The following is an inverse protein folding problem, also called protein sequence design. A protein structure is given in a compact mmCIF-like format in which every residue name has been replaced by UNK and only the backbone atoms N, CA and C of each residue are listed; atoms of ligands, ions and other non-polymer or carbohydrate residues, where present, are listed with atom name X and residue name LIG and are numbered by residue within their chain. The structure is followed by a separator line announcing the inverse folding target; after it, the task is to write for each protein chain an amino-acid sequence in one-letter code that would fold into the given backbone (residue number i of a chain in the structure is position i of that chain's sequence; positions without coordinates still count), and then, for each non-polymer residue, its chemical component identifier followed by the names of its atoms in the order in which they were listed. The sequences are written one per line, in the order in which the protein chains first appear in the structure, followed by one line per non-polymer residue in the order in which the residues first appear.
data_IF_118664258746
#
_entry.id   IF_118664258746
#
_cell.length_a   1.000
_cell.length_b   1.000
_cell.length_c   1.000
_cell.angle_alpha   90.00
_cell.angle_beta   90.00
_cell.angle_gamma   90.00
#
_symmetry.space_group_name_H-M   'P 1'
#
loop_
_entity.id
_entity.type
_entity.pdbx_description
1 polymer ?
#
# COMPACT_ATOMS: atom_id res chain seq x y z
N UNK A 1 7.89 -17.51 -38.03
CA UNK A 1 6.85 -17.04 -37.95
C UNK A 1 5.79 -18.18 -37.59
N UNK A 2 5.01 -17.79 -36.23
CA UNK A 2 4.12 -18.50 -36.03
C UNK A 2 2.76 -18.28 -36.60
N UNK A 3 1.96 -19.57 -36.93
CA UNK A 3 1.19 -19.58 -37.59
C UNK A 3 0.10 -19.04 -36.39
N UNK A 4 -0.86 -18.05 -36.68
CA UNK A 4 -2.07 -17.45 -35.59
C UNK A 4 -2.87 -18.02 -35.90
N UNK A 5 -3.87 -19.10 -35.39
CA UNK A 5 -4.60 -19.89 -35.63
C UNK A 5 -5.93 -18.95 -35.41
N UNK A 6 -6.84 -18.90 -36.62
CA UNK A 6 -8.07 -17.88 -36.53
C UNK A 6 -9.46 -18.18 -36.15
N UNK A 7 -9.81 -18.86 -35.46
CA UNK A 7 -11.19 -19.33 -35.09
C UNK A 7 -12.60 -18.99 -35.73
N UNK A 8 -13.79 -19.36 -35.92
CA UNK A 8 -14.59 -18.51 -36.29
C UNK A 8 -15.74 -19.39 -35.47
N UNK A 9 -16.57 -18.75 -34.66
CA UNK A 9 -17.90 -19.06 -33.97
C UNK A 9 -18.76 -19.95 -34.61
N UNK A 10 -19.10 -21.09 -34.43
CA UNK A 10 -20.47 -21.66 -34.50
C UNK A 10 -21.39 -21.01 -34.83
N UNK A 11 -21.66 -20.13 -33.72
CA UNK A 11 -22.72 -19.61 -33.26
C UNK A 11 -23.13 -18.52 -34.48
N UNK A 12 -21.79 -17.76 -34.88
CA UNK A 12 -21.88 -17.20 -35.99
C UNK A 12 -20.46 -17.07 -36.44
N UNK A 13 -20.85 -17.31 -37.73
CA UNK A 13 -19.27 -17.62 -38.45
C UNK A 13 -17.75 -15.83 -38.81
N UNK A 14 -19.08 -15.30 -39.06
CA UNK A 14 -18.66 -13.69 -39.07
C UNK A 14 -17.46 -13.43 -37.97
N UNK A 15 -17.55 -13.92 -36.45
CA UNK A 15 -17.05 -13.53 -35.40
C UNK A 15 -15.74 -13.98 -35.32
N UNK A 16 -14.46 -14.19 -35.74
CA UNK A 16 -13.48 -14.73 -35.71
C UNK A 16 -12.37 -14.09 -34.56
N UNK A 17 -11.69 -15.43 -34.01
CA UNK A 17 -11.01 -14.96 -32.27
C UNK A 17 -9.90 -15.65 -32.92
N UNK A 18 -9.05 -14.38 -32.69
CA UNK A 18 -7.05 -15.22 -32.68
C UNK A 18 -6.01 -14.36 -31.75
N UNK A 19 -5.15 -15.07 -31.39
CA UNK A 19 -4.11 -14.18 -30.32
C UNK A 19 -3.37 -13.57 -31.28
N UNK A 20 -3.65 -12.40 -32.25
CA UNK A 20 -2.83 -11.71 -32.42
C UNK A 20 -3.24 -9.71 -32.09
N UNK A 21 -3.36 -10.27 -31.05
CA UNK A 21 -3.11 -8.58 -30.40
C UNK A 21 -2.17 -7.93 -29.93
N UNK A 22 -0.85 -8.61 -29.91
CA UNK A 22 0.07 -8.08 -29.39
C UNK A 22 0.48 -7.97 -27.70
N UNK A 23 1.21 -7.23 -27.43
CA UNK A 23 1.55 -6.87 -25.82
C UNK A 23 0.14 -5.94 -25.64
N UNK A 24 -0.51 -6.22 -24.94
CA UNK A 24 -1.71 -5.62 -24.03
C UNK A 24 -1.93 -5.96 -22.41
N UNK A 25 -2.04 -4.83 -22.09
CA UNK A 25 -2.21 -4.95 -20.26
C UNK A 25 -3.17 -4.58 -20.14
N UNK A 26 -4.03 -4.75 -18.98
CA UNK A 26 -5.29 -4.12 -17.96
C UNK A 26 -4.70 -3.18 -17.51
N UNK A 27 -3.58 -2.55 -16.98
CA UNK A 27 -3.45 -2.13 -15.62
C UNK A 27 -2.43 -0.56 -16.37
N UNK A 28 -2.88 0.01 -17.34
CA UNK A 28 -1.85 1.02 -17.54
C UNK A 28 -2.38 2.45 -17.23
N UNK A 29 -2.76 2.66 -16.11
CA UNK A 29 -2.73 3.53 -14.97
C UNK A 29 -1.61 3.38 -14.02
N UNK A 30 -1.02 2.14 -13.71
CA UNK A 30 0.25 1.99 -12.91
C UNK A 30 1.47 3.22 -13.41
N UNK A 31 1.36 3.67 -14.74
CA UNK A 31 2.22 4.58 -14.95
C UNK A 31 2.02 5.57 -14.47
N UNK A 32 0.66 6.20 -13.84
CA UNK A 32 0.91 7.45 -12.98
C UNK A 32 1.44 7.43 -11.84
N UNK A 33 1.01 6.12 -11.35
CA UNK A 33 1.87 5.18 -9.90
C UNK A 33 3.07 5.82 -9.77
N UNK A 34 3.88 4.94 -10.60
CA UNK A 34 5.07 5.16 -10.77
C UNK A 34 6.06 6.64 -10.87
N UNK A 35 4.97 7.37 -11.50
CA UNK A 35 5.55 9.14 -11.91
C UNK A 35 5.28 9.82 -10.79
N UNK A 36 4.27 9.27 -10.03
CA UNK A 36 4.12 10.05 -8.29
C UNK A 36 5.08 9.00 -7.41
N UNK A 37 5.67 7.77 -7.46
CA UNK A 37 6.29 7.22 -6.58
C UNK A 37 7.94 7.75 -7.25
N UNK A 38 8.35 7.79 -8.54
CA UNK A 38 9.60 8.27 -8.62
C UNK A 38 9.41 10.57 -8.13
N UNK A 39 8.39 10.75 -8.46
CA UNK A 39 8.34 12.27 -8.06
C UNK A 39 8.75 12.53 -6.29
N UNK A 40 8.10 11.55 -5.81
CA UNK A 40 8.23 11.36 -3.83
C UNK A 40 9.74 11.14 -3.83
N UNK A 41 10.41 10.47 -4.49
CA UNK A 41 11.70 9.98 -4.76
C UNK A 41 11.47 8.67 -3.49
N UNK A 42 10.82 7.75 -3.93
CA UNK A 42 10.44 6.19 -3.13
C UNK A 42 11.55 4.89 -3.45
N UNK A 43 11.47 5.32 -4.62
CA UNK A 43 12.57 4.22 -5.15
C UNK A 43 13.80 4.35 -4.63
N UNK A 44 14.92 5.85 -4.79
CA UNK A 44 15.98 5.89 -4.11
C UNK A 44 15.78 5.53 -2.31
N UNK A 45 14.78 5.98 -2.12
CA UNK A 45 14.69 5.99 -0.39
C UNK A 45 14.87 4.42 0.23
N UNK A 46 13.95 3.37 -1.20
CA UNK A 46 13.90 1.77 -0.57
C UNK A 46 15.13 1.44 -1.01
N UNK A 47 15.77 1.95 -2.02
CA UNK A 47 17.34 1.38 -1.98
C UNK A 47 18.06 1.49 -1.32
N UNK A 48 18.25 2.50 -0.55
CA UNK A 48 19.06 2.68 0.95
C UNK A 48 18.68 2.18 1.87
N UNK A 49 17.34 2.25 2.01
CA UNK A 49 16.91 2.22 3.54
C UNK A 49 16.42 0.59 3.30
N UNK A 50 15.96 -0.02 2.69
CA UNK A 50 15.48 -1.11 2.36
C UNK A 50 16.16 -2.15 2.57
N UNK A 51 16.62 -3.51 3.35
CA UNK A 51 17.38 -4.11 3.37
C UNK A 51 17.27 -5.28 4.12
N UNK A 52 17.05 -6.80 3.41
CA UNK A 52 17.01 -8.14 4.58
C UNK A 52 18.64 -8.54 4.70
N UNK A 53 18.64 -8.84 5.85
CA UNK A 53 19.88 -9.29 6.14
C UNK A 53 19.88 -10.87 5.86
N UNK A 54 20.49 -11.18 4.56
CA UNK A 54 21.07 -12.38 4.55
C UNK A 54 22.12 -12.55 3.41
N UNK A 55 22.60 -13.89 3.02
CA UNK A 55 24.13 -14.13 2.82
C UNK A 55 24.29 -13.69 1.64
N UNK A 56 23.31 -14.03 0.15
CA UNK A 56 23.27 -14.16 -0.83
C UNK A 56 24.12 -12.08 -1.58
N UNK A 57 24.98 -12.43 -2.52
CA UNK A 57 25.87 -11.91 -2.73
C UNK A 57 25.33 -11.12 -3.70
N UNK A 58 23.98 -12.04 -4.66
CA UNK A 58 23.48 -11.85 -5.84
C UNK A 58 22.08 -11.56 -6.12
N UNK A 59 21.14 -11.37 -6.57
CA UNK A 59 19.74 -11.26 -7.15
C UNK A 59 19.44 -10.58 -7.97
N UNK A 60 18.77 -11.29 -9.16
CA UNK A 60 18.26 -10.74 -10.11
C UNK A 60 17.18 -9.82 -9.76
N UNK A 61 16.15 -10.24 -9.08
CA UNK A 61 15.46 -9.47 -8.74
C UNK A 61 15.84 -8.65 -7.34
N UNK A 62 16.24 -7.74 -6.78
CA UNK A 62 16.43 -7.56 -5.38
C UNK A 62 15.84 -7.32 -4.57
N UNK A 63 15.97 -6.92 -3.01
CA UNK A 63 14.64 -6.95 -2.42
C UNK A 63 14.01 -5.43 -2.56
N UNK A 64 14.43 -4.52 -3.08
CA UNK A 64 13.80 -3.38 -3.53
C UNK A 64 12.75 -3.80 -4.71
N UNK A 65 13.14 -4.42 -5.12
CA UNK A 65 12.17 -4.83 -6.61
C UNK A 65 11.37 -6.05 -6.30
N UNK A 66 11.29 -6.64 -5.53
CA UNK A 66 10.20 -7.61 -4.89
C UNK A 66 9.37 -6.78 -3.93
N UNK A 67 9.95 -5.50 -3.22
CA UNK A 67 8.88 -4.66 -2.71
C UNK A 67 8.03 -3.87 -3.62
N UNK A 68 8.68 -3.30 -4.48
CA UNK A 68 7.73 -2.27 -5.47
C UNK A 68 6.77 -2.95 -6.15
N UNK A 69 7.31 -4.34 -6.34
CA UNK A 69 6.26 -5.49 -7.70
C UNK A 69 5.31 -5.68 -6.42
N UNK A 70 5.53 -6.03 -5.16
CA UNK A 70 4.19 -5.77 -4.40
C UNK A 70 3.26 -4.92 -4.07
N UNK A 71 3.90 -3.46 -3.92
CA UNK A 71 3.21 -2.44 -3.87
C UNK A 71 2.44 -1.96 -5.15
N UNK A 72 3.08 -2.55 -6.33
CA UNK A 72 2.50 -2.06 -7.25
C UNK A 72 1.48 -2.90 -7.68
N UNK A 73 1.40 -4.09 -7.67
CA UNK A 73 0.41 -5.20 -7.26
C UNK A 73 -0.67 -5.09 -6.21
N UNK A 74 -0.49 -4.54 -5.43
CA UNK A 74 -1.52 -3.83 -3.88
C UNK A 74 -2.23 -2.84 -4.82
N UNK A 75 -1.56 -1.76 -5.52
CA UNK A 75 -2.03 -0.80 -5.52
C UNK A 75 -3.07 -0.99 -6.89
N UNK A 76 -2.60 -2.37 -8.06
CA UNK A 76 -3.92 -2.60 -8.74
C UNK A 76 -4.56 -3.50 -8.21
N UNK A 77 -4.57 -4.47 -7.10
CA UNK A 77 -5.66 -4.85 -6.93
C UNK A 77 -5.06 -6.59 -6.78
N UNK A 78 -3.98 -6.73 -6.99
CA UNK A 78 -3.61 -8.20 -6.94
C UNK A 78 -3.01 -8.07 -5.45
N UNK A 79 -3.41 -8.94 -4.71
CA UNK A 79 -2.99 -8.45 -2.82
C UNK A 79 -2.28 -9.73 -2.79
N UNK A 80 -2.54 -10.74 -3.24
CA UNK A 80 -1.84 -12.21 -3.02
C UNK A 80 -0.60 -12.65 -3.83
N UNK A 81 0.71 -13.14 -3.57
CA UNK A 81 1.78 -13.40 -3.88
C UNK A 81 1.95 -14.18 -5.48
N UNK A 82 0.56 -14.79 -4.94
CA UNK A 82 0.32 -15.68 -6.33
C UNK A 82 -0.03 -15.12 -7.82
N UNK A 83 -0.45 -13.70 -7.75
CA UNK A 83 -1.03 -13.20 -8.80
C UNK A 83 0.43 -12.66 -9.59
N UNK A 84 1.86 -13.04 -8.87
CA UNK A 84 2.93 -12.88 -9.45
C UNK A 84 3.03 -13.39 -10.62
N UNK A 85 2.37 -14.75 -11.13
CA UNK A 85 2.90 -15.85 -12.62
C UNK A 85 1.80 -15.49 -13.65
N UNK A 86 0.85 -15.22 -12.90
CA UNK A 86 -0.20 -14.54 -14.49
C UNK A 86 0.48 -13.11 -14.49
N UNK A 87 1.37 -12.44 -13.94
CA UNK A 87 1.81 -10.44 -14.27
C UNK A 87 2.86 -11.14 -14.73
N UNK A 88 3.83 -12.32 -15.26
CA UNK A 88 5.25 -12.44 -15.16
C UNK A 88 5.53 -11.52 -16.60
N UNK A 89 4.81 -11.80 -17.53
CA UNK A 89 5.15 -10.51 -18.92
C UNK A 89 4.35 -9.46 -19.15
N UNK A 90 3.53 -9.58 -18.34
CA UNK A 90 3.06 -7.91 -18.15
C UNK A 90 3.71 -6.98 -18.52
N UNK A 91 3.29 -6.77 -19.71
CA UNK A 91 4.20 -5.08 -20.61
C UNK A 91 4.16 -3.90 -19.24
N UNK A 92 2.98 -3.48 -18.82
CA UNK A 92 3.29 -2.35 -18.14
C UNK A 92 4.06 -2.55 -16.94
N UNK A 93 3.49 -3.54 -16.01
CA UNK A 93 4.71 -4.31 -14.91
C UNK A 93 5.78 -3.90 -14.93
N UNK A 94 6.55 -5.17 -16.08
CA UNK A 94 7.91 -5.02 -16.70
C UNK A 94 8.14 -3.70 -16.54
N UNK A 95 7.68 -2.56 -17.21
CA UNK A 95 8.06 -1.03 -17.54
C UNK A 95 7.95 -0.39 -16.33
N UNK A 96 6.85 -0.65 -15.17
CA UNK A 96 6.89 0.12 -14.35
C UNK A 96 8.03 0.00 -13.16
N UNK A 97 8.56 -1.30 -13.27
CA UNK A 97 9.68 -2.23 -12.74
C UNK A 97 10.97 -2.11 -13.16
N UNK A 98 11.29 -1.68 -14.75
CA UNK A 98 12.73 -1.59 -15.62
C UNK A 98 13.15 -2.85 -15.59
N UNK A 99 12.29 -3.90 -16.11
CA UNK A 99 12.59 -6.07 -15.90
C UNK A 99 12.10 -6.45 -16.75
N UNK A 100 12.83 -7.36 -17.43
CA UNK A 100 12.22 -8.04 -18.54
C UNK A 100 11.39 -9.10 -18.06
N UNK A 101 11.34 -9.17 -16.65
CA UNK A 101 10.31 -10.31 -15.90
C UNK A 101 10.08 -9.87 -14.68
N UNK A 102 8.83 -9.75 -14.03
CA UNK A 102 8.49 -9.74 -12.99
C UNK A 102 9.00 -10.98 -12.11
N UNK A 103 9.42 -11.06 -10.67
CA UNK A 103 10.00 -12.27 -9.88
C UNK A 103 8.39 -13.03 -9.46
N UNK A 104 8.82 -14.59 -10.15
CA UNK A 104 7.50 -15.27 -9.31
C UNK A 104 6.96 -15.37 -8.11
N UNK A 105 5.81 -16.25 -7.72
CA UNK A 105 5.43 -16.74 -6.94
C UNK A 105 6.84 -17.46 -5.84
N UNK A 106 7.17 -17.62 -6.36
CA UNK A 106 7.95 -18.19 -5.09
C UNK A 106 8.87 -17.65 -4.95
N UNK A 107 9.51 -17.09 -5.80
CA UNK A 107 10.83 -15.40 -5.66
C UNK A 107 10.40 -14.51 -4.14
N UNK A 108 8.62 -14.09 -4.65
CA UNK A 108 8.13 -13.12 -3.45
C UNK A 108 7.87 -13.83 -2.54
N UNK A 109 7.39 -15.06 -2.56
CA UNK A 109 6.96 -15.73 -1.01
C UNK A 109 8.66 -16.06 -0.61
N UNK A 110 9.49 -15.93 -0.95
CA UNK A 110 10.80 -16.26 -0.24
C UNK A 110 11.77 -15.17 0.34
N UNK A 111 11.08 -13.91 -0.42
CA UNK A 111 11.21 -12.44 0.02
C UNK A 111 10.38 -12.08 1.20
N UNK A 112 9.60 -12.54 1.26
CA UNK A 112 8.61 -12.22 1.99
C UNK A 112 9.06 -13.29 3.30
N UNK A 113 9.56 -14.41 3.57
CA UNK A 113 10.34 -15.54 4.66
C UNK A 113 11.51 -14.92 4.89
N UNK A 114 11.84 -14.27 4.28
CA UNK A 114 13.46 -13.60 4.75
C UNK A 114 13.74 -12.10 5.70
N UNK A 115 12.29 -12.00 5.47
CA UNK A 115 11.78 -10.42 6.40
C UNK A 115 11.91 -10.66 8.17
N UNK A 116 12.22 -10.04 8.81
CA UNK A 116 12.20 -10.44 10.38
C UNK A 116 11.99 -8.82 11.29
N UNK A 117 12.35 -8.97 12.31
CA UNK A 117 11.78 -7.67 13.54
C UNK A 117 13.23 -6.39 13.08
N UNK A 118 14.00 -6.30 12.23
CA UNK A 118 14.85 -5.29 11.87
C UNK A 118 13.97 -4.68 10.36
N UNK A 119 13.62 -5.61 9.28
CA UNK A 119 12.73 -5.37 8.54
C UNK A 119 11.31 -4.47 8.66
N UNK A 120 10.74 -3.97 10.23
CA UNK A 120 9.93 -4.17 10.68
C UNK A 120 10.11 -2.74 11.27
N UNK A 121 11.42 -2.73 11.57
CA UNK A 121 11.93 -1.21 11.75
C UNK A 121 12.08 -0.57 10.80
N UNK A 122 13.09 -1.15 9.85
CA UNK A 122 12.99 -0.31 8.23
C UNK A 122 11.32 0.40 7.89
N UNK A 123 10.56 -0.32 7.74
CA UNK A 123 8.93 -0.09 7.41
C UNK A 123 8.74 1.11 8.45
N UNK A 124 9.09 1.25 9.26
CA UNK A 124 8.49 2.54 10.52
C UNK A 124 9.13 3.90 10.36
N UNK A 125 11.15 3.29 10.15
CA UNK A 125 12.02 4.63 9.76
C UNK A 125 11.07 5.13 8.23
N UNK A 126 10.97 4.18 6.78
CA UNK A 126 10.65 4.63 5.57
C UNK A 126 9.28 5.33 5.77
N UNK A 127 8.37 5.00 6.51
CA UNK A 127 6.87 5.66 6.58
C UNK A 127 7.48 6.99 7.71
N UNK A 128 7.96 7.40 8.36
CA UNK A 128 8.33 8.75 8.67
C UNK A 128 9.09 9.52 8.00
N UNK A 129 9.85 8.86 6.71
CA UNK A 129 10.98 9.53 5.98
C UNK A 129 9.97 10.38 5.24
N UNK A 130 8.81 9.41 4.33
CA UNK A 130 7.66 9.05 3.54
C UNK A 130 6.79 10.68 4.14
N UNK A 131 6.34 10.53 5.03
CA UNK A 131 5.79 11.55 5.95
C UNK A 131 5.93 12.83 5.71
N UNK A 132 7.28 12.73 6.13
CA UNK A 132 8.26 14.27 6.43
C UNK A 132 8.27 14.82 4.86
N UNK A 133 8.79 13.94 3.90
CA UNK A 133 8.31 14.57 2.45
C UNK A 133 6.82 14.76 2.06
N UNK A 134 5.58 14.32 2.33
CA UNK A 134 4.53 14.45 2.49
C UNK A 134 4.39 16.29 2.84
N UNK A 135 4.67 16.07 4.15
CA UNK A 135 4.18 17.42 4.74
C UNK A 135 5.39 18.43 4.77
N UNK A 136 6.38 18.31 3.65
CA UNK A 136 7.31 19.25 3.01
C UNK A 136 6.31 19.98 1.97
N UNK A 137 5.55 19.09 1.25
CA UNK A 137 4.60 19.49 0.44
C UNK A 137 3.00 20.33 0.70
N UNK A 138 2.75 19.26 2.27
CA UNK A 138 1.16 20.17 2.75
C UNK A 138 1.24 19.77 3.91
N UNK A 139 2.04 20.24 4.71
CA UNK A 139 2.29 21.07 6.14
C UNK A 139 0.67 20.92 6.73
N UNK A 140 0.04 19.93 7.46
CA UNK A 140 -0.92 19.75 8.27
C UNK A 140 -0.96 20.97 9.61
N UNK A 141 -1.41 21.89 10.30
CA UNK A 141 -1.76 22.32 11.10
C UNK A 141 -2.64 21.42 12.68
N UNK A 142 -2.99 20.97 12.36
CA UNK A 142 -3.55 19.71 13.36
C UNK A 142 -3.76 18.04 12.82
N UNK A 143 -3.13 17.21 13.60
CA UNK A 143 -3.34 15.85 13.45
C UNK A 143 -4.28 15.12 14.87
N UNK A 144 -4.99 14.39 14.53
CA UNK A 144 -5.91 13.35 14.68
C UNK A 144 -5.38 12.25 15.33
N UNK A 145 -4.53 12.02 15.99
CA UNK A 145 -4.53 10.05 16.06
C UNK A 145 -5.38 9.18 16.52
N UNK A 146 -6.41 8.71 15.55
CA UNK A 146 -7.29 7.78 15.93
C UNK A 146 -6.57 6.73 16.04
N UNK A 147 -6.64 6.12 17.39
CA UNK A 147 -6.22 4.48 17.83
C UNK A 147 -7.55 3.20 17.89
N UNK A 148 -7.13 2.50 17.05
CA UNK A 148 -8.27 1.30 16.54
C UNK A 148 -7.69 -0.10 16.71
N UNK A 149 -8.59 -0.64 16.93
CA UNK A 149 -8.31 -2.20 17.08
C UNK A 149 -8.99 -3.13 15.94
N UNK A 150 -8.33 -3.79 15.34
CA UNK A 150 -9.60 -4.34 14.34
C UNK A 150 -9.25 -6.09 13.94
N UNK A 151 -10.20 -6.89 14.05
CA UNK A 151 -9.69 -8.58 13.70
C UNK A 151 -9.04 -8.24 11.92
N UNK A 152 -8.00 -8.84 11.72
CA UNK A 152 -7.75 -9.66 10.63
C UNK A 152 -8.18 -10.88 10.75
N UNK A 153 -8.81 -11.72 10.38
CA UNK A 153 -9.08 -13.00 9.98
C UNK A 153 -8.01 -14.08 9.40
N UNK A 154 -7.32 -14.98 10.08
CA UNK A 154 -6.51 -16.15 9.99
C UNK A 154 -7.21 -17.81 9.77
N UNK A 155 -6.47 -17.92 8.95
CA UNK A 155 -7.16 -19.61 8.77
C UNK A 155 -5.91 -20.87 8.93
N UNK A 156 -6.11 -21.63 9.53
CA UNK A 156 -5.12 -23.07 9.74
C UNK A 156 -4.48 -22.63 10.55
N UNK A 157 -3.14 -23.26 10.94
CA UNK A 157 -2.35 -23.54 12.21
C UNK A 157 -1.24 -21.96 12.16
N UNK A 158 -1.72 -21.14 12.43
CA UNK A 158 -0.54 -19.45 12.43
C UNK A 158 0.01 -19.25 13.56
N UNK A 159 1.14 -18.93 14.07
CA UNK A 159 2.00 -18.38 15.10
C UNK A 159 0.96 -16.80 15.51
N UNK A 160 0.63 -16.74 16.62
CA UNK A 160 -0.40 -15.46 17.23
C UNK A 160 -1.38 -15.72 16.63
N UNK A 161 -2.25 -16.47 16.05
CA UNK A 161 -3.37 -16.65 15.28
C UNK A 161 -4.05 -17.28 16.98
N UNK A 162 -5.29 -16.37 17.34
CA UNK A 162 -5.90 -16.84 18.41
C UNK A 162 -7.54 -16.43 18.59
N UNK A 163 -8.63 -16.70 19.14
CA UNK A 163 -9.81 -16.78 19.09
C UNK A 163 -10.03 -15.08 20.24
N UNK A 164 -10.51 -14.19 19.11
CA UNK A 164 -10.89 -13.10 20.17
C UNK A 164 -12.58 -13.05 19.85
N UNK A 165 -13.14 -12.92 21.18
CA UNK A 165 -14.34 -12.81 21.86
C UNK A 165 -15.35 -11.69 21.39
N UNK A 166 -14.52 -10.45 21.10
CA UNK A 166 -15.36 -9.61 20.86
C UNK A 166 -15.82 -9.95 19.24
N UNK A 167 -14.98 -10.34 18.47
CA UNK A 167 -15.11 -10.46 16.56
C UNK A 167 -15.96 -11.80 16.91
N UNK A 168 -16.13 -12.89 17.99
CA UNK A 168 -16.50 -14.71 17.61
C UNK A 168 -15.71 -14.89 16.73
N UNK A 169 -14.30 -14.60 16.46
CA UNK A 169 -13.70 -15.27 15.22
C UNK A 169 -12.43 -15.53 15.30
N UNK A 170 -11.31 -16.43 14.71
CA UNK A 170 -9.96 -16.58 15.35
C UNK A 170 -8.93 -15.69 14.17
N UNK A 171 -8.17 -14.99 14.23
CA UNK A 171 -7.33 -14.09 13.50
C UNK A 171 -5.73 -13.27 14.28
N UNK A 172 -5.29 -12.20 13.42
CA UNK A 172 -4.67 -11.61 14.71
C UNK A 172 -5.72 -10.36 15.28
N UNK A 173 -4.99 -9.34 16.03
CA UNK A 173 -5.71 -7.90 16.92
C UNK A 173 -4.76 -7.04 16.25
N UNK A 174 -4.59 -6.54 15.42
CA UNK A 174 -3.73 -5.14 15.19
C UNK A 174 -3.74 -4.08 15.77
N UNK A 175 -2.88 -3.19 16.26
CA UNK A 175 -3.51 -1.84 16.68
C UNK A 175 -2.86 -1.25 15.57
N UNK A 176 -3.76 0.28 15.20
CA UNK A 176 -4.11 0.87 14.21
C UNK A 176 -3.81 2.23 14.89
N UNK A 177 -2.87 2.94 14.13
CA UNK A 177 -3.28 4.56 14.30
C UNK A 177 -3.31 5.41 12.86
N UNK A 178 -4.26 6.12 12.50
CA UNK A 178 -4.87 7.04 11.91
C UNK A 178 -4.51 8.24 11.93
N UNK A 179 -4.14 9.19 11.05
CA UNK A 179 -4.43 10.70 11.07
C UNK A 179 -6.05 10.88 10.68
N UNK A 180 -6.70 10.75 11.91
CA UNK A 180 -8.25 11.58 11.05
C UNK A 180 -8.77 12.56 10.26
N UNK A 181 -7.56 13.22 9.88
CA UNK A 181 -7.93 14.09 9.25
C UNK A 181 -7.82 13.67 7.52
N UNK A 182 -6.89 13.41 7.44
CA UNK A 182 -5.88 12.89 6.30
C UNK A 182 -6.25 11.68 5.94
N UNK A 183 -6.27 10.72 6.56
CA UNK A 183 -7.04 9.61 6.39
C UNK A 183 -5.72 8.28 6.58
N UNK A 184 -4.14 9.29 6.87
CA UNK A 184 -3.16 9.05 6.16
C UNK A 184 -2.74 7.34 7.52
N UNK A 185 -2.24 6.35 7.43
CA UNK A 185 -1.96 5.11 8.34
C UNK A 185 -0.70 5.72 9.10
N UNK A 186 -1.07 6.09 10.18
CA UNK A 186 0.76 6.86 10.21
C UNK A 186 1.43 5.40 11.20
N UNK A 187 0.80 4.42 11.91
CA UNK A 187 1.23 3.13 12.59
C UNK A 187 0.42 1.80 12.62
N UNK A 188 0.95 1.12 12.33
CA UNK A 188 0.34 -0.35 12.33
C UNK A 188 1.10 -1.25 12.79
N UNK A 189 0.24 -2.20 14.15
CA UNK A 189 1.15 -2.91 14.78
C UNK A 189 0.51 -4.47 14.72
N UNK A 190 0.66 -5.41 14.01
CA UNK A 190 0.15 -6.76 14.10
C UNK A 190 0.30 -7.49 15.47
N UNK A 191 -0.74 -7.49 16.52
CA UNK A 191 -0.38 -8.61 17.51
C UNK A 191 -1.30 -9.56 17.64
N UNK A 192 -1.28 -10.12 18.67
CA UNK A 192 -2.03 -12.14 18.99
C UNK A 192 -3.40 -11.70 18.58
N UNK A 193 -3.81 -12.79 18.10
CA UNK A 193 -5.87 -12.02 18.21
C UNK A 193 -6.48 -12.19 19.00
N UNK A 194 -5.62 -12.90 20.60
CA UNK A 194 -6.43 -12.57 22.22
C UNK A 194 -6.13 -11.24 23.15
N UNK A 195 -5.03 -10.67 22.20
CA UNK A 195 -5.14 -9.05 22.49
C UNK A 195 -5.93 -8.36 22.89
N UNK A 196 -6.18 -7.61 24.20
CA UNK A 196 -7.31 -6.80 23.92
C UNK A 196 -6.53 -5.67 23.61
N UNK A 197 -7.66 -4.68 23.23
CA UNK A 197 -7.50 -2.79 22.02
C UNK A 197 -6.38 -2.26 23.12
N UNK A 198 -6.70 -1.77 24.37
CA UNK A 198 -5.48 -1.41 25.47
C UNK A 198 -3.93 -2.19 25.66
N UNK A 199 -4.26 -3.45 25.14
CA UNK A 199 -2.60 -4.05 25.37
C UNK A 199 -1.33 -3.35 24.31
N UNK A 200 -0.42 -2.84 25.25
CA UNK A 200 0.62 -1.90 24.67
C UNK A 200 0.18 -1.17 23.44
N UNK A 201 -0.78 -0.37 24.26
CA UNK A 201 -0.71 0.94 23.32
C UNK A 201 0.01 2.09 23.63
N UNK A 202 0.49 2.01 25.09
CA UNK A 202 1.53 3.30 25.70
C UNK A 202 2.60 3.04 24.61
N UNK A 203 3.54 1.82 24.34
CA UNK A 203 4.34 1.21 23.93
C UNK A 203 4.69 1.74 22.39
N UNK A 204 3.06 1.47 21.92
CA UNK A 204 3.17 1.88 20.13
C UNK A 204 2.97 2.86 19.85
N UNK A 205 2.11 4.06 21.12
CA UNK A 205 1.99 5.36 20.94
C UNK A 205 3.08 5.96 20.99
N UNK A 206 4.31 5.76 22.03
CA UNK A 206 5.31 6.85 22.19
C UNK A 206 6.03 7.08 20.99
N UNK A 207 6.05 6.49 20.58
CA UNK A 207 7.34 6.66 19.37
C UNK A 207 6.92 7.47 17.91
N UNK A 208 5.68 7.25 18.30
CA UNK A 208 4.45 8.37 17.64
C UNK A 208 4.64 10.03 18.26
N UNK A 209 4.44 9.74 19.35
CA UNK A 209 4.58 11.25 20.32
C UNK A 209 5.84 11.95 19.86
N UNK A 210 7.03 11.34 20.15
CA UNK A 210 8.42 11.60 19.93
C UNK A 210 8.09 12.41 18.83
N UNK A 211 7.80 11.73 17.35
CA UNK A 211 7.64 11.96 16.20
C UNK A 211 7.15 13.44 16.34
N UNK A 212 6.26 13.94 16.55
CA UNK A 212 5.16 15.00 16.55
C UNK A 212 5.95 15.91 17.17
N UNK A 213 6.25 15.36 18.73
CA UNK A 213 7.22 16.62 19.24
C UNK A 213 8.27 17.36 19.24
N UNK A 214 9.28 16.42 18.09
CA UNK A 214 10.42 16.27 18.36
C UNK A 214 10.56 17.52 16.70
N UNK A 215 10.08 16.61 15.55
CA UNK A 215 9.84 17.07 14.04
C UNK A 215 8.97 18.30 13.79
N UNK A 216 7.70 18.15 14.37
CA UNK A 216 6.73 19.05 13.83
C UNK A 216 5.89 19.75 15.47
N UNK A 217 6.39 20.31 16.37
CA UNK A 217 6.09 20.98 17.31
C UNK A 217 5.11 21.81 17.55
N UNK A 218 4.63 23.01 15.93
CA UNK A 218 3.73 23.55 15.78
C UNK A 218 2.59 22.89 15.20
N UNK A 219 2.65 21.43 15.55
CA UNK A 219 1.42 20.88 15.08
C UNK A 219 0.34 19.92 16.14
N UNK A 220 -1.21 20.54 16.36
CA UNK A 220 -1.71 20.53 17.39
C UNK A 220 -1.84 18.71 17.34
N UNK A 221 -1.67 18.05 18.41
CA UNK A 221 -1.85 16.77 18.31
C UNK A 221 -3.24 16.42 19.40
N UNK A 222 -3.99 15.74 18.65
CA UNK A 222 -5.66 15.05 19.21
C UNK A 222 -5.43 13.73 19.44
N UNK A 223 -5.32 13.30 20.30
CA UNK A 223 -5.46 11.07 20.64
C UNK A 223 -7.18 11.07 20.69
N UNK A 224 -7.45 10.31 19.60
CA UNK A 224 -9.29 9.58 19.81
C UNK A 224 -9.10 8.39 19.81
N UNK A 225 -9.71 8.12 20.72
CA UNK A 225 -10.18 6.20 20.63
C UNK A 225 -11.48 5.91 20.98
N UNK A 226 -11.68 4.81 20.94
CA UNK A 226 -12.71 3.74 21.50
C UNK A 226 -12.64 3.57 23.27
N UNK A 227 -13.57 3.17 23.96
CA UNK A 227 -13.73 2.76 25.18
C UNK A 227 -12.33 1.58 25.27
N UNK A 228 -12.43 0.65 24.77
CA UNK A 228 -11.31 -0.25 24.99
C UNK A 228 -9.69 0.60 25.15
N UNK A 229 -9.56 1.90 24.62
CA UNK A 229 -8.58 2.32 25.06
C UNK A 229 -8.68 3.45 26.60
N UNK A 230 -9.50 3.61 27.12
CA UNK A 230 -9.75 4.19 28.53
C UNK A 230 -9.17 3.67 29.49
N UNK A 231 -7.82 3.97 29.70
CA UNK A 231 -6.98 3.39 30.61
C UNK A 231 -6.09 4.27 31.21
N UNK A 232 -5.98 4.33 33.07
CA UNK A 232 -5.16 5.47 33.57
C UNK A 232 -3.69 5.83 32.88
N UNK A 233 -2.96 4.62 32.49
CA UNK A 233 -1.57 4.91 31.75
C UNK A 233 -1.47 5.56 30.51
N UNK A 234 -2.62 5.12 29.69
CA UNK A 234 -3.06 6.67 28.26
C UNK A 234 -2.98 7.70 28.50
N UNK A 235 -4.00 7.88 29.78
CA UNK A 235 -4.21 9.40 30.31
C UNK A 235 -3.29 10.06 30.74
N UNK A 236 -2.11 9.89 31.49
CA UNK A 236 -1.59 9.61 31.98
C UNK A 236 -0.17 9.63 30.85
N UNK A 237 0.24 9.03 29.99
CA UNK A 237 1.50 9.83 28.81
C UNK A 237 0.56 10.71 28.09
N UNK A 238 -0.54 11.10 28.08
CA UNK A 238 -1.13 12.18 27.13
C UNK A 238 -0.65 13.45 28.13
N UNK A 239 -0.85 13.39 28.96
CA UNK A 239 -0.78 14.52 29.91
C UNK A 239 0.73 14.80 30.19
N UNK A 240 1.11 13.90 30.19
CA UNK A 240 2.97 13.77 30.54
C UNK A 240 3.64 14.05 29.17
N UNK A 241 3.02 14.36 27.48
CA UNK A 241 3.31 14.59 26.65
C UNK A 241 2.56 16.03 26.12
N UNK A 242 1.69 16.49 26.61
CA UNK A 242 1.37 17.33 26.50
C UNK A 242 -0.25 17.25 25.36
N UNK A 243 -0.28 16.56 25.34
CA UNK A 243 -1.18 15.76 23.83
C UNK A 243 -2.65 15.70 24.35
N UNK A 244 -3.72 16.50 23.55
CA UNK A 244 -4.88 16.68 24.33
C UNK A 244 -5.62 14.87 23.76
N UNK A 245 -6.92 14.62 24.57
CA UNK A 245 -7.69 13.56 24.03
C UNK A 245 -8.62 13.55 24.51
N UNK A 246 -9.50 12.65 23.23
CA UNK A 246 -10.85 12.42 23.43
C UNK A 246 -11.20 11.09 23.31
N UNK A 247 -11.67 10.18 24.20
CA UNK A 247 -11.99 8.50 23.89
C UNK A 247 -13.42 8.82 23.53
N UNK A 248 -13.77 8.60 22.42
CA UNK A 248 -15.16 8.23 21.71
C UNK A 248 -14.65 7.64 20.36
N UNK A 249 -15.78 6.61 19.77
CA UNK A 249 -15.46 6.00 18.11
C UNK A 249 -16.29 6.55 17.24
N UNK A 250 -16.05 6.53 15.92
CA UNK A 250 -16.78 6.27 14.51
C UNK A 250 -15.76 5.49 13.78
N UNK A 251 -16.21 4.08 13.60
CA UNK A 251 -15.22 3.13 12.63
C UNK A 251 -15.16 3.37 10.67
N UNK A 252 -14.96 4.11 10.22
CA UNK A 252 -14.77 4.70 8.98
C UNK A 252 -13.52 4.18 8.04
N UNK A 253 -12.09 4.42 8.63
CA UNK A 253 -10.95 3.95 7.85
C UNK A 253 -10.50 2.74 7.79
N UNK A 254 -10.70 1.92 8.84
CA UNK A 254 -10.33 0.77 8.79
C UNK A 254 -11.22 -0.49 8.01
N UNK A 255 -12.70 0.24 7.96
CA UNK A 255 -13.23 -0.46 6.46
C UNK A 255 -12.88 -0.03 4.94
N UNK A 256 -12.40 0.92 4.84
CA UNK A 256 -11.13 0.91 3.59
C UNK A 256 -10.08 0.52 3.11
N UNK A 257 -9.41 0.45 4.55
CA UNK A 257 -8.00 -0.08 3.88
C UNK A 257 -8.48 -1.78 4.01
N UNK A 258 -9.29 -1.91 5.08
CA UNK A 258 -9.26 -4.11 4.35
C UNK A 258 -10.30 -4.45 3.16
N UNK A 259 -11.11 -3.03 2.97
CA UNK A 259 -11.91 -4.25 1.66
C UNK A 259 -10.97 -3.72 0.14
N UNK A 260 -9.93 -2.29 0.32
CA UNK A 260 -9.69 -1.72 -0.56
C UNK A 260 -8.11 -1.86 -1.21
N UNK A 261 -7.61 -2.69 0.08
CA UNK A 261 -6.32 -2.88 0.42
C UNK A 261 -5.73 -4.56 1.03
N UNK A 262 -6.53 -5.21 0.94
CA UNK A 262 -6.55 -6.80 2.04
C UNK A 262 -5.95 -6.64 2.95
N UNK A 263 -5.81 -6.09 3.87
CA UNK A 263 -4.70 -6.24 5.48
C UNK A 263 -4.92 -7.58 5.57
N UNK A 264 -6.13 -8.31 5.79
CA UNK A 264 -6.21 -9.16 6.23
C UNK A 264 -5.53 -10.53 5.26
N UNK A 265 -4.65 -10.64 4.21
CA UNK A 265 -3.95 -10.77 3.48
C UNK A 265 -2.84 -11.63 4.29
N UNK A 266 -2.86 -12.15 5.16
CA UNK A 266 -1.75 -13.08 6.00
C UNK A 266 -1.99 -14.39 6.44
N UNK A 267 -1.43 -14.89 5.44
CA UNK A 267 -1.42 -16.65 4.83
C UNK A 267 0.03 -17.43 5.26
N UNK A 268 0.90 -16.44 5.94
CA UNK A 268 2.28 -17.31 6.54
C UNK A 268 1.60 -18.29 7.94
N UNK A 269 2.45 -19.04 8.35
CA UNK A 269 2.29 -19.66 9.37
C UNK A 269 2.97 -19.14 10.93
N UNK A 270 3.86 -17.92 10.10
CA UNK A 270 5.44 -17.13 10.60
C UNK A 270 4.24 -15.92 11.05
N UNK A 271 4.25 -16.02 12.48
CA UNK A 271 3.69 -14.10 13.14
C UNK A 271 4.70 -13.00 12.11
N UNK A 272 6.39 -12.90 11.98
CA UNK A 272 6.95 -11.76 11.85
C UNK A 272 6.78 -12.16 10.37
N UNK A 273 6.62 -13.02 9.41
CA UNK A 273 6.23 -12.79 7.94
C UNK A 273 4.91 -12.27 7.71
N UNK A 274 3.51 -12.70 8.67
CA UNK A 274 2.56 -11.92 8.61
C UNK A 274 2.26 -10.56 8.70
N UNK A 275 3.02 -10.14 10.00
CA UNK A 275 3.75 -8.45 10.53
C UNK A 275 4.06 -7.81 9.30
N UNK A 276 5.23 -8.05 8.68
CA UNK A 276 5.44 -7.43 7.30
C UNK A 276 4.67 -7.47 5.97
N UNK A 277 3.61 -8.55 5.72
CA UNK A 277 3.12 -8.35 4.60
C UNK A 277 2.05 -7.04 5.25
N UNK A 278 1.75 -7.03 6.35
CA UNK A 278 0.74 -5.72 6.70
C UNK A 278 1.44 -4.66 6.45
N UNK A 279 2.92 -4.63 7.11
CA UNK A 279 3.47 -3.52 6.76
C UNK A 279 3.65 -2.87 4.75
N UNK A 280 3.89 -3.89 4.23
CA UNK A 280 3.39 -3.79 2.56
C UNK A 280 1.85 -3.20 2.17
N UNK A 281 1.28 -3.88 2.99
CA UNK A 281 -0.38 -3.16 2.50
C UNK A 281 -0.29 -2.18 2.73
N UNK A 282 0.33 -1.85 3.88
CA UNK A 282 0.05 -0.01 4.90
C UNK A 282 0.84 0.84 3.88
N UNK A 283 2.10 0.44 3.58
CA UNK A 283 2.87 1.42 3.06
C UNK A 283 1.87 1.73 1.17
N UNK A 284 1.63 0.84 0.79
CA UNK A 284 0.51 0.51 -0.49
C UNK A 284 -0.49 1.53 -0.51
N UNK A 285 -1.09 1.26 0.78
CA UNK A 285 -2.46 2.29 1.31
C UNK A 285 -2.33 3.32 1.36
N UNK A 286 -1.20 4.13 1.87
CA UNK A 286 -0.49 5.40 2.31
C UNK A 286 0.02 5.78 0.81
N UNK A 287 0.68 5.24 0.11
CA UNK A 287 1.03 5.70 -1.21
C UNK A 287 0.51 6.31 -2.06
N UNK A 288 -0.65 5.77 -2.08
CA UNK A 288 -2.11 5.24 -3.01
C UNK A 288 -3.26 6.81 -2.46
N UNK A 289 -2.99 6.64 -1.00
CA UNK A 289 -4.05 7.95 -0.22
C UNK A 289 -3.16 8.82 -0.46
N UNK A 290 -1.91 9.25 -0.56
CA UNK A 290 -1.49 10.65 -0.65
C UNK A 290 -1.72 10.94 -2.32
N UNK A 291 -1.59 9.88 -3.08
CA UNK A 291 -1.77 10.01 -4.56
C UNK A 291 -3.07 10.57 -4.63
N UNK A 292 -3.97 9.86 -3.80
CA UNK A 292 -5.64 10.59 -3.77
C UNK A 292 -5.64 11.83 -3.47
N UNK A 293 -4.90 12.40 -2.09
CA UNK A 293 -5.30 13.55 -1.58
C UNK A 293 -4.47 14.73 -2.62
N UNK A 294 -2.97 14.38 -2.92
CA UNK A 294 -2.10 15.35 -3.85
C UNK A 294 -2.44 15.67 -5.23
N UNK A 295 -2.94 14.76 -5.56
CA UNK A 295 -3.04 14.76 -6.93
C UNK A 295 -4.23 14.57 -7.77
N UNK A 296 -5.26 14.20 -7.09
CA UNK A 296 -6.05 13.70 -8.06
C UNK A 296 -7.42 14.95 -7.83
N UNK A 297 -8.44 15.12 -8.94
CA UNK A 297 -9.36 16.79 -8.46
C UNK A 297 -10.32 15.78 -7.33
N UNK A 298 -11.03 17.17 -7.05
CA UNK A 298 -11.99 17.23 -5.79
C UNK A 298 -12.93 16.24 -5.87
N UNK A 299 -13.24 15.79 -7.21
CA UNK A 299 -14.53 15.00 -7.55
C UNK A 299 -13.86 13.54 -7.23
N UNK A 300 -12.50 13.44 -8.20
CA UNK A 300 -11.90 11.55 -7.90
C UNK A 300 -11.78 11.74 -6.26
N UNK A 301 -11.52 12.50 -5.61
CA UNK A 301 -10.50 12.12 -4.40
C UNK A 301 -11.19 11.91 -3.15
N UNK A 302 -12.86 12.20 -3.22
CA UNK A 302 -13.99 11.74 -2.73
C UNK A 302 -14.69 10.31 -2.89
N UNK A 303 -14.10 9.73 -4.16
CA UNK A 303 -14.43 8.65 -4.51
C UNK A 303 -14.16 7.16 -3.79
N UNK A 304 -14.44 6.33 -3.67
CA UNK A 304 -13.79 5.03 -2.87
C UNK A 304 -12.87 4.75 -3.67
N UNK A 305 -11.75 3.50 -3.32
CA UNK A 305 -10.61 3.25 -3.89
C UNK A 305 -11.06 2.55 -4.81
N UNK A 306 -11.49 1.46 -5.05
CA UNK A 306 -11.85 0.48 -5.78
C UNK A 306 -12.41 1.24 -6.93
N UNK A 307 -13.38 2.02 -6.93
CA UNK A 307 -13.71 3.53 -8.05
C UNK A 307 -12.29 4.03 -8.75
N UNK A 308 -11.75 4.47 -7.86
CA UNK A 308 -10.66 5.47 -8.76
C UNK A 308 -9.39 3.71 -9.38
N UNK A 309 -9.06 3.01 -8.73
CA UNK A 309 -8.55 1.96 -9.43
C UNK A 309 -9.34 1.51 -10.70
N UNK A 310 -10.69 1.00 -10.74
CA UNK A 310 -11.21 1.24 -11.89
C UNK A 310 -11.16 1.91 -12.76
N UNK A 311 -10.84 3.46 -12.71
CA UNK A 311 -11.38 4.53 -13.49
C UNK A 311 -9.37 5.07 -14.14
N UNK A 312 -8.78 4.32 -13.13
CA UNK A 312 -7.63 5.40 -13.13
C UNK A 312 -6.25 4.65 -13.78
N UNK A 313 -6.38 3.24 -12.69
CA UNK A 313 -5.32 1.97 -13.34
C UNK A 313 -5.74 0.79 -13.98
N UNK A 314 -7.17 0.52 -13.92
CA UNK A 314 -7.36 -0.29 -14.94
C UNK A 314 -7.92 -0.15 -15.88
N UNK A 315 -6.80 0.51 -16.97
CA UNK A 315 -7.20 0.81 -18.32
C UNK A 315 -6.56 0.27 -19.54
N UNK A 316 -7.05 -0.86 -19.90
CA UNK A 316 -6.56 -1.30 -21.03
C UNK A 316 -5.08 -0.39 -22.31
N UNK A 317 -4.68 -1.30 -22.33
CA UNK A 317 -3.38 -0.49 -23.23
C UNK A 317 -2.64 -1.55 -24.08
N UNK A 318 -2.25 -1.27 -25.58
CA UNK A 318 -1.00 -1.74 -25.89
C UNK A 318 0.20 -1.51 -26.34
N UNK A 319 0.95 -1.73 -25.86
CA UNK A 319 2.46 -1.24 -26.00
C UNK A 319 3.13 -1.77 -27.05
N UNK A 320 3.67 -0.41 -27.62
CA UNK A 320 4.60 -0.85 -29.03
C UNK A 320 5.77 -0.42 -28.97
N UNK A 321 6.53 -0.84 -29.26
CA UNK A 321 8.12 -0.82 -29.32
C UNK A 321 8.64 -0.38 -30.46
N UNK A 322 9.80 0.99 -30.40
CA UNK A 322 10.10 1.16 -31.56
C UNK A 322 11.93 1.44 -31.12
N UNK A 323 12.71 1.84 -32.09
CA UNK A 323 14.05 1.75 -31.89
C UNK A 323 14.63 2.71 -30.75
N UNK A 324 13.95 3.52 -30.52
CA UNK A 324 14.08 4.66 -29.30
C UNK A 324 13.28 4.75 -28.48
N UNK A 325 11.50 4.54 -28.35
CA UNK A 325 10.72 4.55 -27.48
C UNK A 325 10.14 3.97 -27.18
N UNK A 326 9.26 3.57 -26.00
CA UNK A 326 8.46 1.88 -25.73
C UNK A 326 7.06 3.20 -25.42
N UNK A 327 6.11 3.09 -26.50
CA UNK A 327 4.78 3.93 -26.53
C UNK A 327 3.28 3.15 -25.95
N UNK A 328 2.88 3.52 -25.02
CA UNK A 328 1.41 2.89 -24.55
C UNK A 328 0.50 3.30 -24.76
N UNK A 329 -0.44 2.88 -26.08
CA UNK A 329 -1.11 3.36 -26.60
C UNK A 329 -2.17 3.03 -25.65
N UNK A 330 -3.12 3.50 -25.26
CA UNK A 330 -4.22 3.15 -24.13
C UNK A 330 -5.46 3.44 -24.70
N UNK A 331 -6.51 2.62 -24.70
CA UNK A 331 -7.78 2.48 -24.95
C UNK A 331 -8.51 3.62 -25.55
N UNK A 332 -8.67 3.94 -27.02
CA UNK A 332 -9.09 5.29 -27.32
C UNK A 332 -10.73 5.07 -27.39
N UNK A 333 -11.43 4.18 -26.76
CA UNK A 333 -12.88 4.65 -26.06
C UNK A 333 -12.53 4.85 -24.44
N UNK A 334 -11.81 4.87 -23.43
CA UNK A 334 -11.60 4.67 -22.42
C UNK A 334 -12.56 6.29 -21.98
N UNK A 335 -13.68 6.50 -21.38
CA UNK A 335 -14.47 7.49 -21.03
C UNK A 335 -13.79 8.26 -19.70
N UNK A 336 -12.38 7.93 -19.05
CA UNK A 336 -11.84 8.61 -18.13
C UNK A 336 -10.20 9.08 -18.67
N UNK A 337 -10.33 9.86 -20.18
CA UNK A 337 -9.40 10.21 -20.84
C UNK A 337 -8.42 11.85 -19.89
N UNK A 338 -9.56 12.63 -19.78
CA UNK A 338 -9.14 13.81 -19.25
C UNK A 338 -8.46 13.60 -17.82
N UNK A 339 -9.47 12.37 -16.87
CA UNK A 339 -8.85 12.40 -15.66
C UNK A 339 -7.80 11.38 -15.65
N UNK A 340 -7.35 10.76 -16.54
CA UNK A 340 -5.79 10.19 -16.53
C UNK A 340 -5.09 11.46 -17.17
N UNK A 341 -5.15 12.47 -17.53
CA UNK A 341 -4.17 13.14 -18.10
C UNK A 341 -3.93 14.12 -16.84
N UNK A 342 -5.04 14.59 -16.26
CA UNK A 342 -4.65 15.92 -15.33
C UNK A 342 -4.48 15.66 -14.43
N UNK A 343 -3.81 14.30 -13.57
CA UNK A 343 -3.21 13.85 -12.63
C UNK A 343 -1.40 14.12 -13.25
N UNK A 344 -1.17 13.52 -14.10
CA UNK A 344 0.52 13.67 -14.65
C UNK A 344 1.07 15.46 -14.58
N UNK A 345 -0.12 16.29 -15.37
CA UNK A 345 0.23 17.70 -15.42
C UNK A 345 0.51 18.16 -13.31
N UNK A 346 -0.18 17.20 -12.71
CA UNK A 346 -0.47 17.57 -10.89
C UNK A 346 0.70 17.08 -10.44
N UNK A 347 0.95 16.10 -10.92
CA UNK A 347 2.58 15.72 -10.23
C UNK A 347 3.52 15.87 -10.61
N UNK A 348 3.61 16.69 -12.09
CA UNK A 348 4.86 17.74 -12.52
C UNK A 348 4.93 18.89 -11.27
N UNK A 349 4.00 19.15 -10.50
CA UNK A 349 3.91 20.69 -10.31
C UNK A 349 4.02 20.26 -8.51
N UNK A 350 4.33 19.09 -8.12
CA UNK A 350 4.78 18.86 -7.15
C UNK A 350 6.12 19.53 -6.15
N UNK A 351 6.18 20.14 -5.60
CA UNK A 351 7.38 20.46 -4.81
C UNK A 351 7.61 19.77 -3.71
N UNK A 352 8.84 18.65 -4.20
CA UNK A 352 9.11 17.42 -2.95
C UNK A 352 10.35 17.87 -2.16
N UNK A 353 11.01 18.05 -1.12
CA UNK A 353 11.94 17.87 -0.26
C UNK A 353 12.67 16.75 -0.30
N UNK A 354 13.37 16.86 -1.34
CA UNK A 354 14.50 15.16 -1.14
C UNK A 354 15.47 15.49 0.06
N UNK A 355 15.24 14.78 1.05
CA UNK A 355 17.32 14.54 1.72
C UNK A 355 18.23 14.03 0.84
#
# INVERSE_FOLDING_TARGET
MSIVNTFSLQSNRQIKINFDGGDLSSDAGLLLIKEFISKLGIERLLNRSFKINDSAVFRYHTDRDNLLQMIYMIMAGYFEDDASDGLTKDPVFKAVLEKSALASQPTVSKFFNRMDEDTLKQFQEISQILRKRIYSIQMPQAVILDLDSTLLAAYGKQEGRAFNFHYRSNGYHPLVCYDGITDDLIKIQLRDGAAYSCTGVTDFLQPILDEYLNDYPTIHLLLRGDSGFATPDLYKQCEENGTSYVIRLKENFIKESKSGFDFSAVSSHNRIVNANRVQVHALAYNIFNWFRRLVLSAKMRKQRIDTVRLKLLKIATKVVHSARYITFKLCSSCPYKEEFYAPLSAIGKLNVQLE
#
